data_IF_790981268418
#
_entry.id   IF_790981268418
#
_cell.length_a   1.000
_cell.length_b   1.000
_cell.length_c   1.000
_cell.angle_alpha   90.00
_cell.angle_beta   90.00
_cell.angle_gamma   90.00
#
_symmetry.space_group_name_H-M   'P 1'
#
loop_
_entity.id
_entity.type
_entity.pdbx_description
1 polymer ?
#
# COMPACT_ATOMS: atom_id res chain seq x y z
N UNK A 1 23.79 2.32 5.07
CA UNK A 1 23.23 1.29 5.37
C UNK A 1 23.49 0.33 5.61
N UNK A 2 23.08 -0.34 6.94
CA UNK A 2 23.71 -1.50 7.61
C UNK A 2 23.30 -2.61 5.66
N UNK A 3 24.14 -3.29 5.88
CA UNK A 3 23.79 -4.53 4.84
C UNK A 3 22.69 -5.42 5.54
N UNK A 4 21.93 -5.51 4.97
CA UNK A 4 20.34 -6.36 5.48
C UNK A 4 21.19 -7.93 5.66
N UNK A 5 21.08 -8.45 7.28
CA UNK A 5 21.54 -9.73 7.12
C UNK A 5 20.49 -10.74 6.73
N UNK A 6 19.90 -10.68 5.95
CA UNK A 6 19.11 -11.28 5.30
C UNK A 6 18.74 -11.34 3.83
N UNK A 7 18.64 -12.22 3.14
CA UNK A 7 18.07 -12.45 1.35
C UNK A 7 16.72 -13.05 1.68
N UNK A 8 16.14 -12.96 0.06
CA UNK A 8 15.25 -13.64 -0.73
C UNK A 8 15.73 -14.96 -0.75
N UNK A 9 14.90 -16.06 -0.42
CA UNK A 9 15.35 -17.64 -1.18
C UNK A 9 14.94 -17.74 -2.28
N UNK A 10 15.58 -18.29 -3.77
CA UNK A 10 15.62 -18.42 -4.78
C UNK A 10 14.40 -19.47 -4.89
N UNK A 11 13.68 -19.14 -5.90
CA UNK A 11 12.83 -20.13 -6.37
C UNK A 11 12.94 -21.31 -6.64
N UNK A 12 13.04 -22.43 -6.03
CA UNK A 12 13.58 -23.66 -6.73
C UNK A 12 12.61 -25.05 -7.26
N UNK A 13 11.43 -24.92 -6.58
CA UNK A 13 10.19 -26.00 -7.43
C UNK A 13 8.67 -25.21 -6.48
N UNK A 14 7.71 -25.91 -7.45
CA UNK A 14 6.23 -24.84 -6.97
C UNK A 14 5.83 -25.03 -5.51
N UNK A 15 6.02 -26.65 -4.88
CA UNK A 15 5.82 -27.17 -3.74
C UNK A 15 6.96 -26.06 -2.78
N UNK A 16 8.41 -25.63 -3.22
CA UNK A 16 9.06 -24.80 -1.98
C UNK A 16 8.24 -23.64 -1.91
N UNK A 17 7.55 -22.88 -2.93
CA UNK A 17 6.94 -21.50 -3.16
C UNK A 17 5.61 -21.52 -2.67
N UNK A 18 4.79 -22.73 -2.66
CA UNK A 18 3.54 -22.72 -2.74
C UNK A 18 2.93 -23.15 -1.42
N UNK A 19 4.05 -24.04 -0.77
CA UNK A 19 3.75 -24.86 0.60
C UNK A 19 4.66 -24.73 1.43
N UNK A 20 6.03 -24.44 0.73
CA UNK A 20 7.42 -23.75 1.81
C UNK A 20 6.57 -23.08 2.68
N UNK A 21 8.04 -22.98 3.79
CA UNK A 21 8.37 -21.37 4.89
C UNK A 21 9.15 -20.82 4.49
N UNK A 22 9.97 -20.53 3.26
CA UNK A 22 10.65 -20.19 2.53
C UNK A 22 10.08 -18.50 1.12
N UNK A 23 10.79 -17.61 2.22
CA UNK A 23 10.41 -16.20 1.40
C UNK A 23 11.14 -15.25 -0.06
N UNK A 24 10.17 -16.17 -0.73
CA UNK A 24 10.82 -16.49 -2.29
C UNK A 24 9.82 -15.29 -3.41
N UNK A 25 9.73 -14.35 -3.22
CA UNK A 25 8.64 -13.30 -3.60
C UNK A 25 9.20 -13.37 -5.26
N UNK A 26 8.15 -13.02 -6.42
CA UNK A 26 8.38 -13.08 -7.51
C UNK A 26 7.75 -11.76 -7.91
N UNK A 27 8.93 -10.95 -8.09
CA UNK A 27 8.41 -9.51 -9.32
C UNK A 27 8.75 -9.81 -10.65
N UNK A 28 7.41 -9.14 -11.06
CA UNK A 28 7.26 -8.94 -12.39
C UNK A 28 8.33 -8.57 -13.33
N UNK A 29 8.61 -8.65 -14.57
CA UNK A 29 9.19 -8.14 -15.83
C UNK A 29 9.64 -6.70 -15.63
N UNK A 30 9.14 -5.74 -14.82
CA UNK A 30 9.51 -4.39 -14.58
C UNK A 30 9.94 -4.50 -12.96
N UNK A 31 10.69 -5.32 -12.37
CA UNK A 31 11.01 -5.58 -11.13
C UNK A 31 9.87 -5.23 -9.65
N UNK A 32 8.67 -5.25 -10.29
CA UNK A 32 7.65 -4.85 -8.97
C UNK A 32 6.93 -5.85 -8.65
N UNK A 33 6.06 -5.78 -7.57
CA UNK A 33 5.38 -6.65 -6.98
C UNK A 33 3.65 -5.78 -6.61
N UNK A 34 2.72 -6.41 -6.95
CA UNK A 34 1.30 -5.95 -6.26
C UNK A 34 1.47 -5.70 -4.77
N UNK A 35 0.64 -4.84 -4.36
CA UNK A 35 0.45 -4.66 -2.43
C UNK A 35 -0.58 -4.40 -2.66
N UNK A 36 -1.45 -4.61 -1.74
CA UNK A 36 -2.94 -4.12 -1.07
C UNK A 36 -2.46 -3.74 0.39
N UNK A 37 -2.46 -2.56 0.66
CA UNK A 37 -2.92 -2.02 2.50
C UNK A 37 -3.85 -2.54 2.96
N UNK A 38 -4.26 -3.23 3.88
CA UNK A 38 -5.48 -3.39 4.85
C UNK A 38 -5.56 -2.61 6.41
N UNK A 39 -6.43 -2.15 6.53
CA UNK A 39 -6.24 -1.99 8.40
C UNK A 39 -6.23 -2.70 9.25
N UNK A 40 -5.56 -3.10 10.03
CA UNK A 40 -5.58 -3.67 10.97
C UNK A 40 -6.71 -4.70 11.94
N UNK A 41 -7.45 -3.60 12.23
CA UNK A 41 -8.45 -3.98 13.30
C UNK A 41 -9.68 -4.19 11.96
N UNK A 42 -10.22 -3.10 11.72
CA UNK A 42 -11.29 -2.95 10.86
C UNK A 42 -11.48 -3.97 9.57
N UNK A 43 -10.24 -4.70 8.90
CA UNK A 43 -10.02 -4.94 7.54
C UNK A 43 -10.58 -4.09 6.62
N UNK A 44 -10.70 -3.05 6.54
CA UNK A 44 -10.84 -2.34 5.77
C UNK A 44 -9.97 -2.03 4.40
N UNK A 45 -9.93 -2.13 3.50
CA UNK A 45 -8.86 -1.87 2.01
C UNK A 45 -8.54 -0.51 2.24
N UNK A 46 -6.76 -0.06 2.61
CA UNK A 46 -7.31 1.04 2.55
C UNK A 46 -6.74 1.63 1.13
N UNK A 47 -5.78 1.08 0.20
CA UNK A 47 -5.05 1.14 -0.77
C UNK A 47 -4.20 0.54 -1.39
N UNK A 48 -3.59 0.54 -3.04
CA UNK A 48 -3.16 -0.42 -3.88
C UNK A 48 -1.91 0.51 -3.87
N UNK A 49 -0.81 -0.52 -3.88
CA UNK A 49 0.23 0.32 -4.66
C UNK A 49 1.28 -1.12 -4.79
N UNK A 50 2.44 -0.55 -5.73
CA UNK A 50 3.51 -1.54 -5.84
C UNK A 50 4.75 -1.68 -5.31
N UNK A 51 5.28 -2.12 -4.95
CA UNK A 51 6.87 -2.61 -4.32
C UNK A 51 7.69 -2.70 -5.43
N UNK A 52 8.44 -2.33 -5.36
CA UNK A 52 9.88 -2.67 -5.88
C UNK A 52 10.94 -3.95 -5.23
N UNK A 53 11.65 -4.71 -5.12
CA UNK A 53 12.53 -5.56 -3.82
C UNK A 53 12.86 -4.43 -2.98
N UNK A 54 13.56 -3.43 -3.04
CA UNK A 54 14.15 -2.55 -1.99
C UNK A 54 13.17 -1.80 -0.96
N UNK A 55 12.24 -1.84 -1.97
CA UNK A 55 10.83 -0.92 -0.82
C UNK A 55 10.47 -2.21 -0.25
N UNK A 56 10.21 -3.54 -0.60
CA UNK A 56 9.59 -4.51 0.03
C UNK A 56 10.43 -4.53 1.35
N UNK A 57 11.71 -4.57 1.09
CA UNK A 57 13.13 -4.95 1.88
C UNK A 57 12.73 -3.82 3.24
N UNK A 58 12.74 -2.68 2.94
CA UNK A 58 12.85 -1.53 3.63
C UNK A 58 11.22 -1.26 4.52
N UNK A 59 10.12 -1.75 4.20
CA UNK A 59 9.37 -2.43 4.90
C UNK A 59 9.03 -3.75 5.92
N UNK A 60 9.71 -4.52 5.52
CA UNK A 60 10.09 -5.76 6.47
C UNK A 60 10.95 -4.99 7.43
N UNK A 61 12.16 -4.70 7.11
CA UNK A 61 12.99 -4.20 7.83
C UNK A 61 12.29 -2.91 9.24
N UNK A 62 11.66 -1.86 8.47
CA UNK A 62 11.33 -0.95 9.19
C UNK A 62 10.06 -0.97 10.25
N UNK A 63 9.46 -1.84 9.64
CA UNK A 63 8.10 -2.17 9.90
C UNK A 63 6.96 -1.27 9.69
N UNK A 64 7.13 -0.36 8.65
CA UNK A 64 6.48 1.14 7.85
C UNK A 64 6.63 0.65 6.60
N UNK A 65 5.59 1.21 5.92
CA UNK A 65 4.87 0.62 4.33
C UNK A 65 6.11 1.59 3.57
N UNK A 66 7.05 0.90 2.71
CA UNK A 66 7.21 1.66 0.93
C UNK A 66 6.86 1.18 0.37
N UNK A 67 6.74 2.10 -0.88
CA UNK A 67 6.21 1.97 -2.11
C UNK A 67 7.12 2.15 -3.17
N UNK A 68 7.22 1.76 -4.27
CA UNK A 68 7.74 1.79 -5.85
C UNK A 68 6.72 2.72 -6.33
N UNK A 69 7.02 4.03 -6.60
CA UNK A 69 6.65 4.81 -7.66
C UNK A 69 6.95 4.79 -9.08
N UNK A 70 5.76 3.99 -9.84
CA UNK A 70 6.48 3.76 -11.17
C UNK A 70 7.03 4.76 -12.24
N UNK A 71 5.85 5.77 -11.97
CA UNK A 71 5.62 7.33 -12.36
C UNK A 71 7.17 7.70 -12.62
N UNK A 72 7.39 8.17 -11.18
CA UNK A 72 8.83 8.37 -10.22
C UNK A 72 10.08 8.05 -10.34
N UNK A 73 9.86 6.89 -10.61
CA UNK A 73 10.99 5.60 -10.22
C UNK A 73 12.08 6.07 -9.73
N UNK A 74 11.01 5.97 -8.18
CA UNK A 74 11.39 6.16 -7.10
C UNK A 74 11.01 5.42 -5.86
N UNK A 75 11.88 4.91 -4.75
CA UNK A 75 10.57 4.74 -3.61
C UNK A 75 10.21 5.72 -2.59
N UNK A 76 9.02 5.70 -1.95
CA UNK A 76 8.84 7.01 -1.02
C UNK A 76 8.11 6.26 0.57
N UNK A 77 8.10 6.08 1.03
CA UNK A 77 7.94 5.98 2.51
C UNK A 77 5.95 6.65 2.71
N UNK A 78 4.84 5.77 3.28
CA UNK A 78 3.77 6.51 3.33
C UNK A 78 3.61 7.20 4.47
N UNK A 79 3.25 8.49 4.01
CA UNK A 79 2.79 9.52 5.16
C UNK A 79 3.84 10.12 5.23
N UNK A 80 5.02 10.10 4.04
CA UNK A 80 6.22 10.99 4.59
C UNK A 80 6.05 12.79 5.09
N UNK A 81 5.14 13.27 3.82
CA UNK A 81 4.23 14.46 3.92
C UNK A 81 3.08 14.76 5.18
N UNK A 82 2.36 13.83 4.89
CA UNK A 82 1.50 14.12 5.86
C UNK A 82 1.27 13.80 7.28
N UNK A 83 2.40 12.71 7.93
CA UNK A 83 2.01 12.34 9.13
C UNK A 83 1.43 10.76 8.92
N UNK A 84 0.92 10.66 8.60
CA UNK A 84 -0.06 9.14 8.15
C UNK A 84 0.46 8.02 7.55
N UNK A 85 1.49 7.42 8.14
CA UNK A 85 2.17 6.91 8.40
C UNK A 85 1.86 5.43 8.41
N UNK A 86 1.82 4.04 7.90
CA UNK A 86 1.49 2.82 8.17
C UNK A 86 2.23 2.56 8.73
N UNK A 87 2.27 1.68 9.74
CA UNK A 87 2.56 0.85 10.79
C UNK A 87 2.39 -0.71 10.77
N UNK A 88 3.25 -1.72 10.19
CA UNK A 88 2.93 -2.70 9.66
C UNK A 88 2.57 -3.88 10.81
N UNK A 89 1.96 -4.79 11.02
CA UNK A 89 1.68 -5.41 11.93
C UNK A 89 1.78 -6.85 11.51
N UNK A 90 1.26 -7.15 10.24
CA UNK A 90 1.31 -8.22 9.46
C UNK A 90 1.43 -8.13 8.01
N UNK A 91 2.23 -9.40 7.61
CA UNK A 91 2.27 -9.22 5.98
C UNK A 91 2.05 -10.79 5.49
N UNK A 92 0.94 -10.62 4.61
CA UNK A 92 -0.03 -12.15 4.38
C UNK A 92 0.92 -11.84 3.05
N UNK A 93 1.28 -12.75 2.50
CA UNK A 93 1.87 -13.28 0.88
C UNK A 93 0.90 -14.66 0.27
N UNK A 94 0.71 -13.85 -0.66
CA UNK A 94 -0.58 -15.22 -1.86
C UNK A 94 0.44 -15.98 -2.02
N UNK A 95 -0.11 -17.14 -2.38
CA UNK A 95 0.27 -18.81 -2.63
C UNK A 95 1.61 -18.56 -3.32
N UNK A 96 1.51 -18.23 -4.88
CA UNK A 96 2.69 -18.09 -5.25
C UNK A 96 3.49 -17.11 -5.03
N UNK A 97 3.49 -16.47 -4.30
CA UNK A 97 4.52 -15.41 -3.78
C UNK A 97 4.53 -14.23 -4.48
N UNK A 98 3.46 -13.54 -5.39
CA UNK A 98 3.52 -12.67 -6.59
C UNK A 98 2.71 -11.57 -6.03
N UNK A 99 1.97 -11.69 -4.95
CA UNK A 99 1.21 -10.65 -4.06
C UNK A 99 1.34 -9.97 -2.76
N UNK A 100 1.18 -9.21 -2.07
CA UNK A 100 0.93 -9.41 -0.87
C UNK A 100 0.20 -8.97 -0.16
N UNK A 101 -0.39 -8.45 0.76
CA UNK A 101 -1.15 -7.52 1.61
C UNK A 101 -0.66 -6.77 2.81
N UNK A 102 -0.41 -6.24 3.24
CA UNK A 102 0.24 -5.54 4.62
C UNK A 102 -1.37 -4.97 5.38
N UNK A 103 -1.07 -5.72 6.71
CA UNK A 103 -1.93 -5.36 7.97
C UNK A 103 -1.40 -4.26 8.69
N UNK A 104 -1.62 -3.08 8.85
CA UNK A 104 -1.49 -1.57 8.95
C UNK A 104 -2.42 -1.04 9.87
N UNK A 105 -1.87 -0.32 11.02
CA UNK A 105 -2.78 1.18 11.85
C UNK A 105 -1.78 2.46 11.10
N UNK A 106 -3.01 3.28 11.31
CA UNK A 106 -2.33 4.58 10.52
C UNK A 106 -1.94 5.29 11.95
N UNK A 107 -0.81 5.94 11.55
CA UNK A 107 -0.30 7.06 12.57
C UNK A 107 -1.03 8.52 12.31
N UNK A 108 -1.44 9.33 13.40
CA UNK A 108 -2.19 10.17 13.08
C UNK A 108 -1.32 11.40 11.73
N UNK A 109 -2.23 12.46 11.56
CA UNK A 109 -1.46 13.20 10.54
C UNK A 109 -1.20 14.22 11.16
N UNK A 110 0.27 15.17 10.76
CA UNK A 110 0.57 16.17 11.28
C UNK A 110 0.13 17.47 11.21
N UNK A 111 -1.10 17.70 10.58
CA UNK A 111 -1.76 19.01 10.55
C UNK A 111 -3.40 18.79 10.60
N UNK A 112 -4.19 18.79 11.74
CA UNK A 112 -5.46 18.40 11.51
C UNK A 112 -6.09 17.14 11.17
N UNK A 113 -7.44 17.07 11.18
CA UNK A 113 -8.06 15.99 10.69
C UNK A 113 -7.75 14.54 11.52
N UNK A 114 -8.80 13.41 10.48
CA UNK A 114 -8.09 12.13 11.41
C UNK A 114 -7.69 11.52 10.44
N UNK A 115 -7.33 10.33 10.49
CA UNK A 115 -6.26 9.38 9.92
C UNK A 115 -7.07 8.67 8.49
N UNK A 116 -5.91 8.62 7.55
CA UNK A 116 -6.45 8.37 6.14
C UNK A 116 -5.30 7.61 5.46
N UNK A 117 -5.52 6.87 4.65
CA UNK A 117 -4.65 6.78 3.36
C UNK A 117 -4.72 7.22 2.39
N UNK A 118 -5.93 8.12 1.58
CA UNK A 118 -6.10 8.33 0.76
C UNK A 118 -5.56 9.88 0.94
N UNK A 119 -4.70 10.28 -0.36
CA UNK A 119 -4.45 11.82 -0.60
C UNK A 119 -5.50 12.83 -0.46
N UNK A 120 -7.06 12.49 -1.30
CA UNK A 120 -8.20 13.18 -1.62
C UNK A 120 -8.93 13.82 -0.53
N UNK A 121 -8.49 13.09 1.07
CA UNK A 121 -9.20 13.30 2.38
C UNK A 121 -10.05 12.23 2.75
N UNK A 122 -10.58 11.17 1.79
CA UNK A 122 -11.47 10.13 2.03
C UNK A 122 -10.62 9.01 3.10
N UNK A 123 -11.17 7.87 3.72
CA UNK A 123 -9.84 7.40 4.78
C UNK A 123 -9.43 6.19 3.72
N UNK A 124 -10.21 5.45 2.69
CA UNK A 124 -9.86 5.05 1.79
C UNK A 124 -9.65 5.27 0.43
N UNK A 125 -8.55 4.71 -0.31
CA UNK A 125 -8.56 5.36 -1.60
C UNK A 125 -9.51 4.71 -2.40
N UNK A 126 -10.45 3.93 -1.96
CA UNK A 126 -11.41 3.28 -2.61
C UNK A 126 -12.74 3.57 -1.68
N UNK A 127 -12.67 4.58 -1.77
CA UNK A 127 -14.51 5.26 -1.63
C UNK A 127 -15.32 5.87 -2.41
N UNK A 128 -15.50 4.74 -3.26
CA UNK A 128 -16.47 4.64 -4.59
C UNK A 128 -16.37 3.81 -4.84
N UNK A 129 -17.75 3.02 -5.29
CA UNK A 129 -17.47 1.66 -5.76
C UNK A 129 -18.73 1.90 -7.40
N UNK A 130 -19.06 0.96 -8.03
CA UNK A 130 -19.79 0.77 -8.91
C UNK A 130 -21.02 -0.32 -8.33
N UNK A 131 -21.82 0.00 -8.87
CA UNK A 131 -23.62 -0.77 -8.65
C UNK A 131 -23.48 -1.63 -10.08
N UNK A 132 -23.57 -3.07 -9.66
CA UNK A 132 -24.19 -4.13 -10.67
C UNK A 132 -25.27 -3.67 -11.00
N UNK A 133 -26.22 -3.37 -12.13
CA UNK A 133 -27.78 -3.60 -12.57
C UNK A 133 -27.55 -3.93 -14.23
N UNK A 134 -28.64 -4.14 -14.18
CA UNK A 134 -28.67 -4.44 -15.53
C UNK A 134 -29.03 -2.91 -16.49
N UNK A 135 -29.38 -1.52 -15.28
CA UNK A 135 -29.33 -0.09 -16.22
C UNK A 135 -27.75 0.18 -16.40
N UNK A 136 -27.11 -0.94 -16.47
CA UNK A 136 -25.56 -0.43 -16.46
C UNK A 136 -24.48 0.47 -15.69
N UNK A 137 -23.20 0.92 -15.27
CA UNK A 137 -22.32 1.01 -14.24
C UNK A 137 -22.85 2.56 -13.87
N UNK A 138 -23.21 2.62 -12.33
CA UNK A 138 -23.49 3.84 -11.98
C UNK A 138 -22.04 3.73 -10.64
N UNK A 139 -21.18 5.19 -10.74
CA UNK A 139 -20.45 5.33 -9.92
C UNK A 139 -20.86 6.02 -7.89
N UNK A 140 -20.64 5.84 -7.27
CA UNK A 140 -21.52 6.33 -6.44
C UNK A 140 -20.00 6.58 -4.94
N UNK A 141 -20.04 7.50 -4.06
CA UNK A 141 -19.50 7.49 -2.80
C UNK A 141 -20.04 6.30 -2.32
N UNK A 142 -18.88 5.99 -1.32
CA UNK A 142 -19.64 4.84 -0.06
C UNK A 142 -19.11 5.95 1.53
N UNK A 143 -18.19 6.59 1.45
CA UNK A 143 -17.57 7.68 2.50
C UNK A 143 -18.66 8.87 2.10
N UNK A 144 -19.44 9.23 2.93
CA UNK A 144 -19.89 10.94 3.02
C UNK A 144 -19.42 12.26 3.15
N UNK A 145 -17.87 11.98 3.70
CA UNK A 145 -16.88 13.01 3.85
C UNK A 145 -15.90 12.57 4.36
N UNK A 146 -14.98 13.66 3.55
CA UNK A 146 -13.77 14.09 3.60
C UNK A 146 -13.04 13.46 5.63
N UNK A 147 -12.29 13.09 5.72
CA UNK A 147 -11.62 13.33 6.88
C UNK A 147 -10.65 14.39 7.69
N UNK A 148 -10.13 15.21 6.43
CA UNK A 148 -9.26 16.19 6.78
C UNK A 148 -9.40 16.57 5.21
N UNK A 149 -8.66 17.95 5.18
CA UNK A 149 -8.99 18.89 4.07
C UNK A 149 -7.54 18.75 3.37
N UNK A 150 -7.53 18.46 1.59
CA UNK A 150 -6.14 18.03 1.52
C UNK A 150 -5.20 19.15 1.26
N UNK A 151 -6.03 20.61 0.78
CA UNK A 151 -5.22 21.68 0.39
C UNK A 151 -4.25 22.00 2.09
N UNK A 152 -5.27 21.63 2.87
CA UNK A 152 -3.92 21.77 4.44
C UNK A 152 -3.13 20.88 4.35
N UNK A 153 -3.35 19.48 4.65
CA UNK A 153 -2.25 18.39 4.53
C UNK A 153 -0.78 18.62 3.72
N UNK A 154 -1.61 18.65 2.22
CA UNK A 154 -0.91 18.61 0.91
C UNK A 154 -0.57 19.46 0.48
N UNK A 155 -0.45 20.97 0.94
CA UNK A 155 -0.30 22.47 0.97
C UNK A 155 1.11 22.07 -0.12
N UNK A 156 1.38 22.89 -1.28
CA UNK A 156 2.81 22.90 -2.03
C UNK A 156 2.68 21.23 -2.60
N UNK A 157 2.23 20.64 -2.73
CA UNK A 157 2.21 18.89 -3.54
C UNK A 157 1.63 19.51 -4.33
N UNK A 158 2.39 18.60 -5.84
CA UNK A 158 1.51 18.62 -7.33
C UNK A 158 0.25 17.26 -6.78
N UNK A 159 -0.64 17.48 -7.71
CA UNK A 159 -1.71 16.46 -7.59
C UNK A 159 -0.96 15.16 -8.45
N UNK A 160 -0.78 13.85 -7.95
CA UNK A 160 0.01 13.04 -8.08
C UNK A 160 -0.97 12.16 -9.57
N UNK A 161 -2.22 12.83 -9.73
CA UNK A 161 -3.26 12.12 -10.56
C UNK A 161 -2.77 12.89 -12.02
N UNK A 162 -1.97 11.89 -13.03
CA UNK A 162 -1.97 12.39 -14.19
C UNK A 162 -2.69 12.05 -15.16
N UNK A 163 -2.88 12.93 -15.99
CA UNK A 163 -4.20 12.86 -17.03
C UNK A 163 -3.58 12.41 -18.59
#
# INVERSE_FOLDING_TARGET
>A
MSELDWDFTPRSTVEQVEEGLELSPKFNENGILPCITQHVDSSEILMFAYMNEQAFRLTINNGFSHYWSRSRQKIWIKGETSGMRQKVHQILVDDDQDCIILKVSLTSPTKGGKESSCHVGYRSCFYREITVSDQGPSLRFIEDEKVFDPKVIYEGTENPTKL
#
